data_IF_578909044675
#
_entry.id   IF_578909044675
#
_cell.length_a   1.000
_cell.length_b   1.000
_cell.length_c   1.000
_cell.angle_alpha   90.00
_cell.angle_beta   90.00
_cell.angle_gamma   90.00
#
_symmetry.space_group_name_H-M   'P 1'
#
loop_
_entity.id
_entity.type
_entity.pdbx_description
1 polymer ?
#
# COMPACT_ATOMS: atom_id res chain seq x y z
N UNK A 1 -10.95 -0.85 21.69
CA UNK A 1 -12.08 -1.44 20.31
C UNK A 1 -11.31 -0.26 19.41
N UNK A 2 -11.54 0.92 19.75
CA UNK A 2 -11.42 1.70 18.89
C UNK A 2 -10.30 1.60 17.68
N UNK A 3 -9.40 1.86 18.45
CA UNK A 3 -7.79 1.21 16.99
C UNK A 3 -8.73 -0.08 16.56
N UNK A 4 -8.99 -0.80 16.92
CA UNK A 4 -10.05 -1.96 15.91
C UNK A 4 -10.81 -1.78 14.43
N UNK A 5 -12.08 -0.98 15.48
CA UNK A 5 -12.95 -0.21 14.68
C UNK A 5 -12.07 0.61 13.46
N UNK A 6 -11.10 1.40 13.95
CA UNK A 6 -10.33 2.46 12.85
C UNK A 6 -9.41 1.88 11.85
N UNK A 7 -8.81 0.33 11.89
CA UNK A 7 -8.12 -0.61 11.36
C UNK A 7 -9.39 -1.03 10.38
N UNK A 8 -10.90 -1.67 10.56
CA UNK A 8 -11.69 -2.06 9.35
C UNK A 8 -12.24 -1.09 8.57
N UNK A 9 -12.46 0.32 9.11
CA UNK A 9 -12.72 1.59 8.67
C UNK A 9 -11.92 2.19 7.49
N UNK A 10 -10.58 2.19 8.06
CA UNK A 10 -9.97 2.87 7.03
C UNK A 10 -8.60 2.32 6.66
N UNK A 11 -8.08 1.08 7.28
CA UNK A 11 -6.82 0.31 6.55
C UNK A 11 -7.78 -0.96 5.22
N UNK A 12 -8.78 -1.53 6.03
CA UNK A 12 -8.84 -2.47 5.66
C UNK A 12 -9.23 -2.33 3.72
N UNK A 13 -9.94 -0.88 3.53
CA UNK A 13 -9.75 -1.05 1.83
C UNK A 13 -8.63 -0.83 1.36
N UNK A 14 -7.73 -0.74 1.81
CA UNK A 14 -6.31 -0.88 1.12
C UNK A 14 -5.75 -2.18 1.46
N UNK A 15 -5.93 -3.06 2.72
CA UNK A 15 -5.19 -4.01 2.99
C UNK A 15 -6.32 -5.12 3.99
N UNK A 16 -7.34 -5.79 2.44
CA UNK A 16 -8.71 -6.11 2.99
C UNK A 16 -8.11 -8.10 3.83
N UNK A 17 -6.72 -8.14 4.53
CA UNK A 17 -6.22 -9.39 4.80
C UNK A 17 -7.26 -10.03 6.12
N UNK A 18 -7.84 -8.88 6.11
CA UNK A 18 -8.70 -10.36 7.51
C UNK A 18 -10.00 -9.58 7.26
N UNK A 19 -10.99 -10.61 8.16
CA UNK A 19 -12.71 -10.71 8.00
C UNK A 19 -13.07 -10.24 9.09
N UNK A 20 -13.67 -9.20 9.08
CA UNK A 20 -13.91 -8.79 10.17
C UNK A 20 -14.98 -9.20 11.49
N UNK A 21 -16.01 -10.17 10.83
CA UNK A 21 -16.65 -10.79 11.92
C UNK A 21 -15.52 -11.95 12.37
N UNK A 22 -15.04 -12.58 12.09
CA UNK A 22 -14.02 -13.32 12.12
C UNK A 22 -13.00 -13.01 13.17
N UNK A 23 -12.27 -12.19 12.80
CA UNK A 23 -11.40 -11.79 13.96
C UNK A 23 -11.89 -11.01 15.31
N UNK A 24 -13.17 -10.41 15.29
CA UNK A 24 -13.74 -9.89 16.27
C UNK A 24 -14.79 -10.83 16.79
N UNK A 25 -15.11 -12.18 16.41
CA UNK A 25 -15.58 -13.44 17.45
C UNK A 25 -14.36 -13.72 18.10
N UNK A 26 -13.27 -14.13 17.49
CA UNK A 26 -12.22 -14.55 18.00
C UNK A 26 -11.91 -13.99 19.10
N UNK A 27 -11.60 -12.59 19.41
CA UNK A 27 -11.42 -11.49 19.82
C UNK A 27 -11.96 -11.66 21.49
N UNK A 28 -13.29 -11.69 21.47
CA UNK A 28 -14.59 -11.95 21.90
C UNK A 28 -14.45 -13.30 22.50
N UNK A 29 -14.36 -14.33 22.22
CA UNK A 29 -14.09 -15.33 22.48
C UNK A 29 -13.05 -15.70 23.77
N UNK A 30 -11.75 -14.97 23.47
CA UNK A 30 -10.21 -14.82 24.38
C UNK A 30 -9.45 -15.09 23.75
N UNK A 31 -9.79 -15.67 22.12
CA UNK A 31 -8.69 -16.63 21.52
C UNK A 31 -6.94 -15.81 22.19
N UNK A 32 -7.54 -14.74 22.20
CA UNK A 32 -5.87 -13.87 22.59
C UNK A 32 -5.37 -14.31 23.48
N UNK A 33 -5.78 -14.64 24.29
CA UNK A 33 -5.29 -15.44 25.89
C UNK A 33 -4.49 -16.57 26.46
N UNK A 34 -4.94 -17.61 24.89
CA UNK A 34 -4.62 -18.87 24.69
C UNK A 34 -3.95 -19.01 23.65
N UNK A 35 -3.96 -18.42 22.05
CA UNK A 35 -3.10 -18.27 21.67
C UNK A 35 -1.99 -17.44 20.61
N UNK A 36 -1.09 -17.26 21.18
CA UNK A 36 0.10 -16.29 20.56
C UNK A 36 -0.15 -16.17 19.53
N UNK A 37 0.03 -16.73 18.63
CA UNK A 37 -0.15 -16.52 17.18
C UNK A 37 -1.04 -15.28 17.06
N UNK A 38 -2.52 -15.39 17.31
CA UNK A 38 -3.70 -14.59 17.45
C UNK A 38 -3.70 -13.25 18.10
N UNK A 39 -2.81 -13.70 19.27
CA UNK A 39 -2.79 -12.47 20.20
C UNK A 39 -1.49 -11.53 19.31
N UNK A 40 -0.65 -12.01 18.67
CA UNK A 40 0.28 -11.04 18.03
C UNK A 40 -0.20 -10.40 17.10
N UNK A 41 -0.87 -11.49 16.12
CA UNK A 41 -2.14 -10.57 15.00
C UNK A 41 -2.92 -9.55 15.81
N UNK A 42 -3.24 -9.44 16.67
CA UNK A 42 -4.18 -8.56 17.20
C UNK A 42 -3.24 -7.38 17.83
N UNK A 43 -1.99 -7.59 18.08
CA UNK A 43 -1.49 -6.34 18.32
C UNK A 43 -0.61 -5.89 17.45
N UNK A 44 -0.31 -6.80 16.37
CA UNK A 44 0.08 -6.04 15.06
C UNK A 44 -1.17 -5.24 14.14
N UNK A 45 -2.02 -5.30 14.24
CA UNK A 45 -3.26 -4.81 13.87
C UNK A 45 -3.34 -3.30 14.74
N UNK A 46 -2.85 -3.15 16.19
CA UNK A 46 -3.08 -2.08 16.40
C UNK A 46 -1.52 -1.05 16.53
N UNK A 47 -0.43 -1.88 16.18
CA UNK A 47 0.81 -0.84 15.82
C UNK A 47 0.14 -0.78 14.31
N UNK A 48 -0.26 -1.07 13.36
CA UNK A 48 -0.64 -0.95 11.70
C UNK A 48 -1.78 0.25 12.02
N UNK A 49 -2.42 0.14 12.40
CA UNK A 49 -3.72 1.15 13.00
C UNK A 49 -2.74 2.58 13.61
N UNK A 50 -1.64 2.96 14.80
CA UNK A 50 -1.30 3.66 15.57
C UNK A 50 -0.32 4.47 14.15
N UNK A 51 0.74 3.18 13.83
CA UNK A 51 1.32 4.00 12.16
C UNK A 51 0.86 4.65 10.88
N UNK A 52 -0.57 4.21 11.06
CA UNK A 52 -1.42 4.98 9.76
C UNK A 52 -2.12 6.03 10.43
N UNK A 53 -2.39 6.09 11.69
CA UNK A 53 -3.25 7.76 12.06
C UNK A 53 -2.29 7.82 13.30
N UNK A 54 -1.58 8.70 12.86
CA UNK A 54 -0.72 9.00 13.98
C UNK A 54 -0.78 10.11 14.65
N UNK A 55 -1.65 10.91 14.04
CA UNK A 55 -2.39 12.27 14.58
C UNK A 55 -3.80 11.85 15.69
N UNK A 56 -4.22 10.38 15.53
CA UNK A 56 -5.22 10.37 16.33
C UNK A 56 -4.16 9.50 17.62
N UNK A 57 -5.27 10.20 19.26
CA UNK A 57 -4.56 9.69 20.19
C UNK A 57 -5.07 8.49 20.57
N UNK A 58 -4.39 7.18 20.55
CA UNK A 58 -4.76 5.99 21.47
C UNK A 58 -4.14 5.91 22.57
N UNK A 59 -3.75 6.54 23.43
CA UNK A 59 -3.30 6.73 25.15
C UNK A 59 -1.64 6.13 24.42
N UNK A 60 -1.62 5.75 25.34
CA UNK A 60 -0.02 4.72 25.60
C UNK A 60 0.50 3.71 24.45
N UNK A 61 -0.48 3.61 23.25
CA UNK A 61 0.27 2.64 22.53
C UNK A 61 0.78 3.10 21.11
N UNK A 62 1.76 3.27 21.35
CA UNK A 62 2.92 3.25 19.59
C UNK A 62 3.30 2.08 19.44
N UNK A 63 3.92 2.39 18.26
CA UNK A 63 4.60 1.22 16.96
C UNK A 63 5.53 0.13 17.97
N UNK A 64 6.20 1.14 18.31
CA UNK A 64 7.66 0.03 19.43
C UNK A 64 7.09 -0.32 20.60
N UNK A 65 6.09 0.14 21.72
CA UNK A 65 5.26 -0.08 22.57
C UNK A 65 5.03 -1.93 22.26
N UNK A 66 4.01 -1.51 20.67
CA UNK A 66 3.70 -3.22 20.14
C UNK A 66 5.01 -3.97 20.13
N UNK A 67 6.19 -3.43 19.39
CA UNK A 67 7.18 -4.70 19.42
C UNK A 67 7.79 -4.94 20.14
N UNK A 68 7.81 -4.23 21.24
CA UNK A 68 8.36 -4.34 22.91
C UNK A 68 8.39 -5.68 23.36
N UNK A 69 6.41 -5.49 23.19
CA UNK A 69 5.53 -6.19 24.16
C UNK A 69 5.42 -7.39 22.97
N UNK A 70 5.39 -7.71 21.44
CA UNK A 70 5.73 -9.26 20.92
C UNK A 70 7.18 -9.62 20.94
N UNK A 71 8.24 -9.52 21.78
CA UNK A 71 9.65 -9.60 21.36
C UNK A 71 9.50 -10.35 22.78
N UNK A 72 9.04 -9.60 24.45
CA UNK A 72 8.75 -9.74 25.82
C UNK A 72 7.97 -10.94 25.87
N UNK A 73 7.05 -11.18 24.95
CA UNK A 73 6.05 -12.47 25.15
C UNK A 73 6.50 -13.62 24.25
N UNK A 74 7.16 -13.16 23.52
CA UNK A 74 7.64 -14.08 21.80
C UNK A 74 6.33 -14.23 21.27
N UNK A 75 5.34 -14.01 20.66
CA UNK A 75 4.43 -13.74 20.12
C UNK A 75 4.51 -14.28 18.41
N UNK A 76 5.47 -13.70 18.05
CA UNK A 76 5.61 -13.94 16.86
C UNK A 76 7.16 -14.20 16.36
N UNK A 77 7.45 -15.29 17.85
CA UNK A 77 8.85 -15.91 17.54
C UNK A 77 9.09 -16.92 16.47
N UNK A 78 9.94 -16.91 15.24
CA UNK A 78 10.18 -18.54 14.74
C UNK A 78 10.61 -19.36 15.66
N UNK A 79 10.23 -20.44 15.63
CA UNK A 79 11.01 -22.13 16.42
C UNK A 79 10.75 -22.57 15.32
N UNK A 80 12.01 -23.15 15.32
CA UNK A 80 12.65 -24.23 14.36
C UNK A 80 12.14 -25.96 15.21
N UNK A 81 11.71 -25.82 16.13
CA UNK A 81 10.66 -27.32 16.65
C UNK A 81 9.08 -26.85 15.97
N UNK A 82 8.77 -25.86 15.54
CA UNK A 82 7.42 -25.50 14.75
C UNK A 82 7.27 -25.65 13.37
N UNK A 83 6.75 -26.98 13.28
CA UNK A 83 7.34 -27.13 11.60
C UNK A 83 5.90 -26.52 10.51
N UNK A 84 5.57 -25.00 11.08
CA UNK A 84 4.15 -24.20 9.97
C UNK A 84 4.37 -23.02 10.25
N UNK A 85 4.29 -22.42 9.19
CA UNK A 85 4.04 -21.19 8.73
C UNK A 85 2.38 -20.76 8.87
N UNK A 86 1.47 -19.80 9.76
CA UNK A 86 0.18 -19.66 9.43
C UNK A 86 -0.19 -18.44 8.73
N UNK A 87 -1.35 -18.30 8.28
CA UNK A 87 -1.76 -17.40 7.77
C UNK A 87 -1.86 -15.69 8.58
N UNK A 88 -2.07 -16.04 9.58
CA UNK A 88 -2.68 -15.25 11.07
C UNK A 88 -0.78 -14.57 11.37
N UNK A 89 0.38 -15.58 11.27
CA UNK A 89 1.46 -14.93 11.44
C UNK A 89 1.96 -13.99 10.12
N UNK A 90 1.99 -14.57 9.28
CA UNK A 90 2.22 -13.79 7.99
C UNK A 90 1.69 -12.96 7.80
N UNK A 91 0.44 -12.35 8.45
CA UNK A 91 -0.40 -11.12 8.06
C UNK A 91 -0.03 -10.31 9.42
N UNK A 92 0.37 -10.92 10.52
CA UNK A 92 0.90 -10.72 11.56
C UNK A 92 2.05 -9.82 11.62
N UNK A 93 3.09 -10.38 10.67
CA UNK A 93 4.43 -9.73 9.94
C UNK A 93 4.61 -8.95 9.05
N UNK A 94 3.56 -9.23 8.30
CA UNK A 94 3.44 -7.83 7.30
C UNK A 94 2.60 -6.34 7.60
N UNK A 95 1.91 -6.31 9.20
CA UNK A 95 1.41 -5.26 9.37
C UNK A 95 2.52 -4.51 10.50
N UNK A 96 3.28 -5.19 10.90
CA UNK A 96 4.44 -4.88 11.64
C UNK A 96 4.99 -4.29 10.48
N UNK A 97 5.70 -5.02 9.61
CA UNK A 97 6.75 -4.69 9.01
C UNK A 97 6.02 -3.37 8.03
N UNK A 98 4.87 -2.93 7.91
CA UNK A 98 4.76 -1.95 7.51
C UNK A 98 4.67 -0.99 8.37
N UNK A 99 4.23 -1.07 9.78
CA UNK A 99 4.33 -0.18 10.47
C UNK A 99 5.43 0.43 10.68
N UNK A 100 6.39 -0.51 11.40
CA UNK A 100 7.75 -0.45 11.59
C UNK A 100 8.47 0.76 10.43
N UNK A 101 8.07 0.67 9.31
CA UNK A 101 8.50 1.48 8.09
C UNK A 101 8.17 2.89 8.30
N UNK A 102 5.99 3.11 8.38
CA UNK A 102 6.33 4.35 8.30
C UNK A 102 6.76 5.14 9.48
N UNK A 103 6.96 4.68 10.99
CA UNK A 103 7.53 5.10 12.35
C UNK A 103 9.12 5.36 11.90
N UNK A 104 9.93 4.68 11.25
CA UNK A 104 11.29 4.47 11.35
C UNK A 104 11.61 5.88 10.35
N UNK A 105 12.73 6.32 10.96
CA UNK A 105 13.65 7.78 10.58
C UNK A 105 13.98 7.18 9.34
N UNK A 106 14.41 5.69 8.82
CA UNK A 106 14.79 5.36 7.68
C UNK A 106 14.27 4.96 6.55
N UNK A 107 12.83 4.82 7.08
CA UNK A 107 11.37 4.63 6.32
C UNK A 107 11.99 2.97 5.98
N UNK A 108 11.60 3.19 4.22
CA UNK A 108 11.70 1.64 3.70
C UNK A 108 12.95 0.87 3.97
N UNK A 109 13.98 1.93 4.85
CA UNK A 109 15.21 0.83 4.60
C UNK A 109 15.40 0.96 6.42
N UNK A 110 14.87 0.43 6.95
CA UNK A 110 14.51 0.08 8.01
C UNK A 110 14.59 -1.41 8.02
N UNK A 111 15.86 -1.46 9.16
CA UNK A 111 16.10 -3.20 9.27
C UNK A 111 15.24 -3.85 9.84
N UNK A 112 14.61 -3.37 10.66
CA UNK A 112 13.43 -3.79 11.77
C UNK A 112 12.32 -4.39 10.60
N UNK A 113 11.91 -3.26 10.02
CA UNK A 113 10.76 -3.44 8.71
C UNK A 113 11.14 -4.49 7.78
N UNK A 114 12.38 -4.39 7.10
CA UNK A 114 12.86 -5.20 6.13
C UNK A 114 12.80 -6.79 6.54
N UNK A 115 13.03 -6.89 8.07
CA UNK A 115 13.29 -7.92 8.59
C UNK A 115 11.73 -9.23 8.50
N UNK A 116 10.98 -7.73 9.61
CA UNK A 116 9.69 -8.66 9.45
C UNK A 116 8.46 -8.93 7.86
N UNK A 117 9.01 -8.16 7.30
CA UNK A 117 8.47 -8.07 5.43
C UNK A 117 9.17 -9.16 4.36
N UNK A 118 10.18 -9.59 5.14
CA UNK A 118 10.97 -10.59 4.83
C UNK A 118 10.42 -11.80 5.17
N UNK A 119 10.53 -12.12 6.70
CA UNK A 119 9.63 -13.35 6.84
C UNK A 119 8.19 -13.63 6.84
N UNK A 120 7.21 -12.37 6.78
CA UNK A 120 5.92 -12.45 6.23
C UNK A 120 5.97 -12.89 4.83
N UNK A 121 7.21 -12.76 3.90
CA UNK A 121 6.94 -13.28 2.24
C UNK A 121 7.61 -14.69 2.27
N UNK A 122 8.31 -15.58 2.92
CA UNK A 122 8.95 -16.45 3.23
C UNK A 122 7.89 -17.26 3.75
N UNK A 123 6.98 -16.74 4.63
CA UNK A 123 5.69 -17.36 5.38
C UNK A 123 4.44 -17.45 4.05
N UNK A 124 4.37 -17.03 3.81
CA UNK A 124 2.82 -16.50 2.55
C UNK A 124 3.85 -17.50 1.21
N UNK A 125 4.74 -17.44 0.71
CA UNK A 125 5.29 -18.36 -0.38
C UNK A 125 5.27 -19.61 -0.53
N UNK A 126 5.52 -20.07 1.06
CA UNK A 126 5.67 -21.88 1.54
C UNK A 126 4.14 -22.02 1.83
N UNK A 127 3.55 -21.25 2.14
CA UNK A 127 2.13 -21.67 2.36
C UNK A 127 1.38 -21.59 0.92
N UNK A 128 1.45 -20.62 -0.14
CA UNK A 128 0.59 -20.68 -1.23
C UNK A 128 1.38 -21.50 -2.70
N UNK A 129 3.07 -21.83 -2.22
CA UNK A 129 3.46 -22.74 -2.75
C UNK A 129 3.34 -24.69 -2.61
N UNK A 130 2.77 -24.65 -1.12
CA UNK A 130 3.14 -26.09 -0.65
C UNK A 130 2.32 -26.64 -0.18
N UNK A 131 1.29 -25.45 0.33
CA UNK A 131 0.00 -25.93 1.47
C UNK A 131 -0.85 -25.28 0.92
N UNK A 132 -1.27 -24.39 -0.40
CA UNK A 132 -2.25 -23.72 -0.40
C UNK A 132 -3.86 -24.69 -0.82
N UNK A 133 -3.64 -25.57 -1.46
CA UNK A 133 -4.50 -26.91 -1.31
C UNK A 133 -4.95 -27.55 -0.29
N UNK A 134 -4.21 -27.06 1.25
CA UNK A 134 -4.99 -27.91 2.44
C UNK A 134 -5.17 -26.95 2.73
N UNK A 135 -5.16 -25.67 2.46
CA UNK A 135 -6.26 -24.54 3.15
C UNK A 135 -7.95 -24.46 2.45
N UNK A 136 -8.62 -23.60 3.22
CA UNK A 136 -9.96 -23.31 2.73
C UNK A 136 -10.38 -22.70 1.55
N UNK A 137 -11.11 -22.55 0.86
CA UNK A 137 -11.39 -21.11 0.22
C UNK A 137 -11.02 -19.75 0.42
N UNK A 138 -11.24 -19.22 1.64
CA UNK A 138 -11.44 -18.15 2.58
C UNK A 138 -9.52 -17.99 2.86
N UNK A 139 -8.97 -18.83 3.16
CA UNK A 139 -7.36 -19.04 3.87
C UNK A 139 -6.71 -19.05 2.00
N UNK A 140 -7.29 -19.39 1.64
CA UNK A 140 -6.86 -19.05 -0.13
C UNK A 140 -6.78 -17.31 -0.50
N UNK A 141 -7.74 -17.13 -0.15
CA UNK A 141 -8.50 -15.48 -0.72
C UNK A 141 -7.70 -14.89 -0.29
N UNK A 142 -7.44 -14.71 1.18
CA UNK A 142 -6.57 -14.08 2.28
C UNK A 142 -4.75 -14.06 1.77
N UNK A 143 -4.85 -15.34 1.68
CA UNK A 143 -2.96 -15.51 1.44
C UNK A 143 -2.71 -15.08 -0.01
N UNK A 144 -4.06 -15.08 -0.97
CA UNK A 144 -3.79 -14.10 -2.26
C UNK A 144 -3.61 -12.68 -1.98
N UNK A 145 -4.39 -12.01 -0.92
CA UNK A 145 -4.83 -10.96 -0.91
C UNK A 145 -2.94 -10.37 -0.36
N UNK A 146 -2.43 -11.14 0.50
CA UNK A 146 -1.52 -10.86 1.62
C UNK A 146 -0.02 -10.79 -0.09
N UNK A 147 0.02 -12.12 -0.54
CA UNK A 147 1.14 -11.90 -1.64
C UNK A 147 1.18 -10.60 -2.18
N UNK A 148 -0.77 -10.59 -3.09
CA UNK A 148 -0.14 -9.41 -3.63
C UNK A 148 0.45 -8.11 -3.02
N UNK A 149 -0.22 -8.02 -1.58
CA UNK A 149 0.53 -6.83 -0.77
C UNK A 149 1.99 -6.58 -0.84
N UNK A 150 2.72 -7.97 -0.68
CA UNK A 150 4.05 -7.98 -0.39
C UNK A 150 4.58 -7.35 -1.55
N UNK A 151 3.85 -7.84 -2.57
CA UNK A 151 4.32 -7.36 -3.93
C UNK A 151 4.44 -6.20 -4.66
N UNK A 152 3.33 -5.69 -4.01
CA UNK A 152 3.21 -4.20 -3.63
C UNK A 152 4.27 -3.04 -2.69
N UNK A 153 4.57 -3.42 -1.47
CA UNK A 153 5.58 -3.28 -0.64
C UNK A 153 7.06 -3.32 -1.43
N UNK A 154 7.58 -4.77 -2.07
CA UNK A 154 8.42 -4.57 -2.61
C UNK A 154 8.81 -3.59 -3.70
N UNK A 155 7.64 -3.78 -4.79
CA UNK A 155 7.37 -2.79 -6.13
C UNK A 155 8.25 -1.39 -5.17
N UNK A 156 7.42 -0.67 -4.41
CA UNK A 156 7.41 0.33 -3.49
C UNK A 156 9.23 0.56 -3.24
N UNK A 157 9.38 -0.49 -2.56
CA UNK A 157 11.20 -0.25 -2.01
C UNK A 157 12.11 0.21 -3.33
N UNK A 158 11.65 -0.68 -4.35
CA UNK A 158 12.22 -0.52 -5.61
C UNK A 158 12.71 0.78 -5.88
N UNK A 159 11.45 0.89 -5.93
CA UNK A 159 10.65 2.54 -6.74
C UNK A 159 11.95 3.59 -5.94
N UNK A 160 11.54 3.79 -4.80
CA UNK A 160 12.54 4.46 -4.09
C UNK A 160 13.90 4.07 -3.73
N UNK A 161 14.50 3.30 -4.59
CA UNK A 161 16.00 2.54 -4.74
C UNK A 161 16.16 1.91 -2.89
N UNK A 162 15.70 1.60 -2.54
CA UNK A 162 15.28 0.16 -1.17
C UNK A 162 15.72 -1.12 -1.53
N UNK A 163 16.31 -1.93 -1.09
CA UNK A 163 16.58 -3.52 -1.15
C UNK A 163 14.80 -4.29 -1.36
N UNK A 164 14.40 -4.96 -1.95
CA UNK A 164 13.17 -5.06 -2.47
C UNK A 164 13.74 -6.48 -1.42
N UNK A 165 11.84 -6.69 -0.94
CA UNK A 165 12.05 -8.03 -0.23
C UNK A 165 11.89 -9.04 -1.17
N UNK A 166 12.57 -10.34 -1.10
CA UNK A 166 12.75 -11.19 -2.03
C UNK A 166 11.06 -11.95 -1.88
N UNK A 167 10.71 -12.00 -2.55
CA UNK A 167 8.96 -12.50 -3.13
C UNK A 167 8.93 -14.25 -4.05
N UNK A 168 8.52 -13.70 -5.31
CA UNK A 168 8.53 -14.46 -6.00
C UNK A 168 8.90 -13.97 -8.00
N UNK A 169 9.61 -14.90 -8.58
CA UNK A 169 10.20 -14.46 -9.92
C UNK A 169 8.88 -13.66 -10.20
N UNK A 170 9.36 -12.62 -11.68
CA UNK A 170 8.48 -11.95 -11.88
C UNK A 170 7.47 -12.84 -12.61
N UNK A 171 8.01 -13.69 -13.79
CA UNK A 171 6.89 -14.65 -14.26
C UNK A 171 5.72 -15.64 -13.50
N UNK A 172 6.72 -15.81 -12.10
CA UNK A 172 5.63 -16.49 -11.08
C UNK A 172 4.84 -15.62 -10.64
N UNK A 173 5.10 -14.17 -10.30
CA UNK A 173 4.57 -13.13 -9.86
C UNK A 173 3.27 -13.15 -10.92
N UNK A 174 3.29 -12.42 -12.34
CA UNK A 174 2.45 -12.59 -13.26
C UNK A 174 1.50 -13.40 -13.41
N UNK A 175 1.82 -14.87 -13.45
CA UNK A 175 1.04 -15.99 -13.43
C UNK A 175 0.31 -16.18 -12.37
N UNK A 176 0.55 -15.25 -10.61
CA UNK A 176 0.18 -15.93 -9.98
C UNK A 176 -1.61 -15.29 -9.81
N UNK A 177 -2.38 -16.28 -8.99
CA UNK A 177 -3.59 -16.22 -9.04
C UNK A 177 -4.05 -15.03 -8.47
N UNK A 178 -4.76 -13.99 -9.18
CA UNK A 178 -5.88 -12.96 -8.19
C UNK A 178 -6.16 -13.20 -7.19
N UNK A 179 -6.50 -12.52 -6.44
CA UNK A 179 -7.55 -12.64 -5.33
C UNK A 179 -9.10 -12.14 -5.90
N UNK A 180 -10.11 -12.89 -5.94
CA UNK A 180 -11.24 -13.01 -6.33
C UNK A 180 -12.14 -11.50 -5.47
N UNK A 181 -12.96 -10.51 -5.80
CA UNK A 181 -13.63 -9.38 -5.58
C UNK A 181 -14.66 -9.95 -4.93
N UNK A 182 -14.64 -10.85 -3.90
CA UNK A 182 -15.50 -11.09 -2.67
C UNK A 182 -15.34 -10.33 -1.86
N UNK A 183 -16.57 -9.86 -1.16
CA UNK A 183 -17.04 -9.40 -0.17
C UNK A 183 -16.73 -10.09 1.19
N UNK A 184 -16.59 -9.82 2.84
CA UNK A 184 -17.07 -10.82 3.50
C UNK A 184 -18.12 -11.36 3.36
N UNK A 185 -19.53 -11.22 3.85
CA UNK A 185 -20.38 -11.55 3.94
C UNK A 185 -20.97 -13.02 2.62
N UNK A 186 -19.44 -12.56 1.29
CA UNK A 186 -19.81 -13.96 0.25
C UNK A 186 -18.53 -15.23 0.91
N UNK A 187 -17.50 -14.45 1.49
CA UNK A 187 -16.19 -15.68 2.41
C UNK A 187 -17.05 -15.93 3.35
N UNK A 188 -17.77 -15.28 4.22
CA UNK A 188 -17.81 -16.31 5.73
C UNK A 188 -19.31 -15.97 5.69
N UNK A 189 -20.46 -16.34 5.10
CA UNK A 189 -21.87 -16.24 5.06
C UNK A 189 -22.51 -15.93 6.43
N UNK A 190 -23.06 -15.52 7.10
CA UNK A 190 -24.06 -15.40 8.23
C UNK A 190 -24.61 -16.74 8.41
N UNK A 191 -24.39 -17.32 9.47
CA UNK A 191 -25.00 -18.72 10.11
C UNK A 191 -26.58 -17.67 10.74
N UNK A 192 -27.26 -18.16 9.76
CA UNK A 192 -29.17 -17.71 10.38
C UNK A 192 -29.80 -18.25 11.50
N UNK A 193 -28.73 -19.17 12.34
CA UNK A 193 -29.12 -19.57 13.26
C UNK A 193 -28.17 -19.35 14.83
N UNK A 194 -27.52 -17.80 14.89
CA UNK A 194 -26.52 -17.58 15.43
C UNK A 194 -27.50 -16.43 16.27
N UNK A 195 -28.24 -17.26 17.80
CA UNK A 195 -28.53 -16.05 18.26
C UNK A 195 -27.34 -14.97 18.82
N UNK A 196 -27.62 -13.60 18.51
CA UNK A 196 -27.52 -12.64 18.43
C UNK A 196 -26.47 -11.85 19.62
N UNK A 197 -24.90 -12.39 20.04
CA UNK A 197 -23.82 -12.42 21.23
C UNK A 197 -22.22 -11.69 20.14
N UNK A 198 -22.48 -11.94 18.79
CA UNK A 198 -21.66 -11.61 17.81
C UNK A 198 -21.71 -10.53 16.85
N UNK A 199 -23.07 -10.46 16.17
CA UNK A 199 -23.29 -9.05 15.37
C UNK A 199 -23.08 -7.68 16.15
N UNK A 200 -21.62 -7.34 15.42
CA UNK A 200 -21.25 -5.92 15.61
C UNK A 200 -22.09 -5.42 14.39
N UNK A 201 -22.12 -3.77 14.80
CA UNK A 201 -22.89 -2.99 13.75
C UNK A 201 -22.83 -3.45 12.50
N UNK A 202 -23.70 -3.03 11.66
CA UNK A 202 -23.49 -3.34 10.10
C UNK A 202 -22.21 -2.73 9.24
N UNK A 203 -21.28 -3.15 8.82
CA UNK A 203 -20.25 -2.64 8.16
C UNK A 203 -19.98 -2.75 6.88
N UNK A 204 -19.19 -1.45 6.07
CA UNK A 204 -19.00 -1.20 5.01
C UNK A 204 -18.50 -2.75 4.27
N UNK A 205 -18.02 -3.04 4.70
CA UNK A 205 -16.99 -4.59 4.01
C UNK A 205 -17.82 -5.92 4.26
N UNK A 206 -19.08 -5.78 4.79
CA UNK A 206 -19.97 -6.58 4.98
C UNK A 206 -20.43 -6.70 3.00
N UNK A 207 -21.03 -6.17 2.44
CA UNK A 207 -21.12 -5.84 1.06
C UNK A 207 -20.26 -5.11 0.33
N UNK A 208 -18.99 -4.45 0.26
CA UNK A 208 -17.95 -4.28 -0.10
C UNK A 208 -17.28 -4.83 -0.51
N UNK A 209 -16.66 -5.19 -1.44
CA UNK A 209 -15.51 -5.48 -1.71
C UNK A 209 -14.38 -4.57 -1.91
N UNK A 210 -13.26 -4.44 -1.32
CA UNK A 210 -12.25 -3.68 -1.60
C UNK A 210 -10.99 -4.41 -2.56
N UNK A 211 -11.42 -5.42 -2.86
CA UNK A 211 -9.86 -6.46 -3.77
C UNK A 211 -9.98 -6.20 -4.76
N UNK A 212 -10.72 -5.28 -5.87
CA UNK A 212 -10.43 -4.68 -6.50
C UNK A 212 -9.37 -3.42 -6.99
N UNK A 213 -9.65 -2.88 -6.09
CA UNK A 213 -8.58 -1.22 -5.65
C UNK A 213 -7.00 -2.38 -5.57
N UNK A 214 -6.83 -3.50 -5.01
CA UNK A 214 -5.48 -4.11 -4.80
C UNK A 214 -5.24 -4.96 -5.81
N UNK A 215 -6.44 -5.14 -6.93
CA UNK A 215 -5.74 -6.39 -8.10
C UNK A 215 -5.29 -4.66 -9.17
N UNK A 216 -6.19 -3.40 -9.66
CA UNK A 216 -5.72 -2.89 -10.15
C UNK A 216 -4.01 -2.44 -9.50
N UNK A 217 -4.18 -1.71 -8.09
CA UNK A 217 -2.80 -1.41 -8.08
C UNK A 217 -1.47 -1.92 -8.22
N UNK A 218 -2.09 -3.92 -7.90
CA UNK A 218 -1.07 -4.73 -8.48
C UNK A 218 -0.66 -4.82 -10.19
N UNK A 219 -1.66 -4.02 -11.27
CA UNK A 219 -1.39 -4.21 -12.25
C UNK A 219 -0.25 -2.73 -12.51
N UNK A 220 -0.43 -1.71 -12.06
CA UNK A 220 0.22 -0.88 -12.01
C UNK A 220 1.92 -0.97 -11.54
N UNK A 221 2.04 -1.67 -10.53
CA UNK A 221 3.37 -2.32 -9.99
C UNK A 221 4.01 -3.09 -11.09
N UNK A 222 2.75 -4.21 -11.76
CA UNK A 222 3.86 -5.05 -13.00
C UNK A 222 3.98 -4.53 -14.01
N UNK A 223 3.43 -3.38 -14.16
CA UNK A 223 3.67 -2.50 -15.34
C UNK A 223 5.69 -2.13 -14.70
N UNK A 224 5.26 -1.13 -13.31
CA UNK A 224 6.93 -0.92 -13.11
C UNK A 224 7.60 -1.86 -13.26
N UNK A 225 7.79 -3.08 -13.09
CA UNK A 225 8.43 -4.56 -12.93
C UNK A 225 8.70 -4.47 -14.46
N UNK A 226 7.89 -4.41 -15.48
CA UNK A 226 7.99 -4.58 -17.01
C UNK A 226 9.30 -3.52 -17.18
N UNK A 227 9.10 -2.08 -16.88
CA UNK A 227 9.85 -1.00 -16.88
C UNK A 227 11.10 -1.45 -16.35
N UNK A 228 11.12 -1.75 -15.37
CA UNK A 228 12.72 -2.44 -14.43
C UNK A 228 13.62 -3.50 -15.11
N UNK A 229 13.14 -4.11 -16.25
CA UNK A 229 13.65 -5.10 -16.83
C UNK A 229 14.15 -4.88 -18.28
N UNK A 230 13.46 -3.56 -18.89
CA UNK A 230 13.73 -3.41 -20.25
C UNK A 230 15.35 -2.13 -19.82
N UNK A 231 16.00 -3.19 -20.41
CA UNK A 231 17.57 -2.22 -20.34
C UNK A 231 18.10 -2.54 -22.09
N UNK A 232 17.60 -1.99 -22.97
CA UNK A 232 17.97 -2.41 -24.09
C UNK A 232 16.99 -1.78 -24.88
N UNK A 233 16.72 -0.76 -25.34
CA UNK A 233 15.80 0.17 -25.89
C UNK A 233 16.47 1.34 -26.63
N UNK A 234 16.42 1.47 -28.04
CA UNK A 234 17.44 2.14 -28.75
C UNK A 234 15.89 3.36 -29.35
N UNK A 235 14.93 3.10 -29.09
CA UNK A 235 13.75 4.36 -28.79
C UNK A 235 12.80 4.41 -27.57
N UNK A 236 13.99 5.55 -27.22
CA UNK A 236 13.43 6.17 -25.93
C UNK A 236 11.96 6.24 -25.67
N UNK A 237 11.42 7.45 -26.77
CA UNK A 237 10.38 7.86 -26.72
C UNK A 237 9.00 6.52 -27.09
N UNK A 238 9.17 5.94 -28.44
CA UNK A 238 8.24 4.89 -28.36
C UNK A 238 8.02 3.92 -27.00
N UNK A 239 9.06 3.92 -26.19
CA UNK A 239 9.38 2.78 -24.42
C UNK A 239 8.32 3.81 -23.69
N UNK A 240 8.51 5.24 -23.69
CA UNK A 240 8.14 6.31 -22.75
C UNK A 240 6.42 5.89 -22.84
N UNK A 241 6.09 6.29 -24.45
CA UNK A 241 5.04 6.32 -24.81
C UNK A 241 3.95 4.99 -24.58
N UNK A 242 4.61 3.76 -24.50
CA UNK A 242 4.57 2.29 -24.86
C UNK A 242 3.95 2.26 -23.39
N UNK A 243 4.52 2.34 -21.90
CA UNK A 243 4.34 2.39 -20.93
C UNK A 243 4.00 3.54 -20.25
N UNK A 244 3.82 4.60 -20.67
CA UNK A 244 2.85 5.46 -20.53
C UNK A 244 0.93 5.11 -20.84
N UNK A 245 1.17 4.76 -21.64
CA UNK A 245 -0.04 4.10 -22.66
C UNK A 245 -0.79 2.99 -21.43
N UNK A 246 0.31 1.78 -21.24
CA UNK A 246 0.22 0.92 -20.52
C UNK A 246 -0.80 1.27 -18.99
N UNK A 247 -0.10 2.46 -18.68
CA UNK A 247 -0.77 3.10 -17.21
C UNK A 247 -2.05 3.55 -17.64
N UNK A 248 -2.05 3.94 -18.22
CA UNK A 248 -3.72 4.60 -18.74
C UNK A 248 -4.54 3.98 -19.11
N UNK A 249 -4.11 2.43 -19.60
CA UNK A 249 -5.24 1.31 -19.55
C UNK A 249 -5.50 0.91 -18.43
N UNK A 250 -4.99 0.73 -17.19
CA UNK A 250 -5.46 0.28 -16.22
C UNK A 250 -5.91 1.54 -15.38
N UNK A 251 -5.59 2.88 -15.69
CA UNK A 251 -6.95 3.74 -15.16
C UNK A 251 -8.19 3.70 -16.00
N UNK A 252 -8.45 3.63 -17.52
CA UNK A 252 -9.27 3.61 -17.94
C UNK A 252 -10.45 2.06 -17.67
N UNK A 253 -9.86 1.18 -17.63
CA UNK A 253 -10.06 -0.33 -16.84
C UNK A 253 -10.83 -0.49 -15.46
N UNK A 254 -10.63 0.47 -14.98
CA UNK A 254 -10.98 0.64 -13.22
C UNK A 254 -12.62 0.31 -13.68
N UNK A 255 -13.20 -0.17 -12.44
CA UNK A 255 -14.84 -0.21 -11.96
C UNK A 255 -15.22 0.99 -11.24
N UNK A 256 -16.26 1.31 -12.10
CA UNK A 256 -17.03 2.29 -11.69
C UNK A 256 -17.19 3.37 -10.49
N UNK A 257 -17.09 2.58 -9.11
CA UNK A 257 -16.67 2.86 -8.02
C UNK A 257 -15.21 3.58 -7.67
N UNK A 258 -14.14 3.23 -8.56
CA UNK A 258 -12.77 3.76 -8.46
C UNK A 258 -12.18 4.51 -9.77
N UNK A 259 -13.55 5.29 -10.72
CA UNK A 259 -12.88 5.86 -11.46
C UNK A 259 -13.20 7.49 -11.03
N UNK A 260 -11.91 7.59 -10.92
CA UNK A 260 -11.86 9.36 -10.46
C UNK A 260 -12.95 10.06 -11.62
N UNK A 261 -13.73 10.72 -10.84
CA UNK A 261 -14.88 12.30 -11.81
C UNK A 261 -14.52 13.57 -11.11
N UNK A 262 -13.10 13.91 -11.03
CA UNK A 262 -13.72 15.46 -10.93
C UNK A 262 -14.44 16.46 -10.20
N UNK A 263 -15.09 15.50 -9.10
CA UNK A 263 -16.19 15.74 -7.71
C UNK A 263 -17.83 15.44 -8.80
N UNK A 264 -17.33 14.89 -9.82
CA UNK A 264 -18.89 14.63 -10.41
C UNK A 264 -19.89 13.58 -9.46
N UNK A 265 -21.14 13.61 -10.03
CA UNK A 265 -21.72 12.50 -8.94
C UNK A 265 -21.21 10.86 -9.29
N UNK A 266 -20.84 10.30 -7.61
CA UNK A 266 -20.76 8.95 -7.57
C UNK A 266 -21.82 8.24 -7.92
N UNK A 267 -21.90 6.98 -8.05
CA UNK A 267 -22.56 5.91 -7.66
C UNK A 267 -22.84 5.52 -5.92
N UNK A 268 -24.10 5.71 -5.98
CA UNK A 268 -24.75 5.35 -4.55
C UNK A 268 -23.77 4.42 -3.72
N UNK A 269 -23.42 3.51 -4.46
CA UNK A 269 -22.86 2.48 -2.96
C UNK A 269 -21.51 2.88 -3.18
N UNK A 270 -20.85 3.53 -3.10
CA UNK A 270 -19.42 4.26 -2.75
C UNK A 270 -19.03 4.88 -1.47
N UNK A 271 -18.22 4.20 -0.92
CA UNK A 271 -17.44 4.52 0.34
C UNK A 271 -16.60 5.19 0.79
N UNK A 272 -16.09 5.80 1.85
CA UNK A 272 -14.85 6.57 2.45
C UNK A 272 -14.16 5.59 1.76
N UNK A 273 -13.78 4.17 1.98
CA UNK A 273 -12.86 3.35 1.19
C UNK A 273 -12.18 3.29 0.12
N UNK A 274 -13.41 3.56 -0.62
CA UNK A 274 -13.36 3.94 -2.13
C UNK A 274 -12.66 4.69 -2.91
N UNK A 275 -12.67 6.08 -1.53
CA UNK A 275 -11.86 7.21 -2.30
C UNK A 275 -10.17 7.24 -1.81
N UNK A 276 -9.83 6.62 -0.55
CA UNK A 276 -8.77 6.08 -0.41
C UNK A 276 -7.89 5.17 -1.54
N UNK A 277 -9.16 4.10 -2.06
CA UNK A 277 -8.63 3.40 -2.57
C UNK A 277 -8.12 4.18 -3.90
N UNK A 278 -8.95 5.11 -4.34
CA UNK A 278 -9.05 6.36 -5.67
C UNK A 278 -7.58 7.27 -5.40
N UNK A 279 -7.35 7.71 -4.15
CA UNK A 279 -6.02 8.30 -3.76
C UNK A 279 -4.83 7.44 -3.89
N UNK A 280 -4.97 6.26 -3.66
CA UNK A 280 -3.82 5.28 -3.72
C UNK A 280 -3.78 5.02 -5.04
N UNK A 281 -4.35 4.52 -6.16
CA UNK A 281 -4.11 4.27 -7.57
C UNK A 281 -3.81 5.24 -8.34
N UNK A 282 -4.25 6.26 -8.37
CA UNK A 282 -4.04 8.00 -9.19
C UNK A 282 -3.00 8.44 -8.49
N UNK A 283 -2.33 8.26 -7.32
CA UNK A 283 -0.92 9.13 -7.30
C UNK A 283 0.28 7.86 -7.05
N UNK A 284 -0.68 6.59 -7.01
CA UNK A 284 0.66 5.29 -7.65
C UNK A 284 0.87 5.47 -9.12
N UNK A 285 -0.11 5.49 -10.00
CA UNK A 285 0.12 5.84 -11.69
C UNK A 285 0.92 7.00 -11.77
N UNK A 286 0.66 8.03 -10.82
CA UNK A 286 1.52 9.56 -11.10
C UNK A 286 2.86 9.00 -10.63
N UNK A 287 3.22 8.36 -9.78
CA UNK A 287 4.67 7.85 -9.23
C UNK A 287 5.22 7.29 -10.06
N UNK A 288 4.53 6.10 -10.89
CA UNK A 288 5.30 5.46 -12.28
C UNK A 288 5.37 6.09 -13.09
N UNK A 289 4.31 7.27 -13.84
CA UNK A 289 4.96 7.92 -14.95
C UNK A 289 5.68 8.36 -14.68
N UNK A 290 6.20 9.20 -13.50
CA UNK A 290 7.05 10.14 -13.04
C UNK A 290 8.84 9.57 -13.48
N UNK A 291 8.88 8.13 -12.75
CA UNK A 291 9.48 7.34 -12.95
C UNK A 291 10.08 7.01 -13.99
N UNK A 292 9.07 6.66 -14.68
CA UNK A 292 9.28 6.15 -16.43
C UNK A 292 10.30 6.88 -17.26
N UNK A 293 9.56 8.59 -16.83
CA UNK A 293 10.30 9.24 -17.81
C UNK A 293 11.53 9.75 -16.92
N UNK A 294 12.37 9.47 -15.73
CA UNK A 294 13.00 9.34 -15.23
C UNK A 294 14.02 8.33 -15.38
N UNK A 295 13.51 7.20 -15.99
CA UNK A 295 14.11 6.11 -15.99
C UNK A 295 15.26 6.35 -17.64
N UNK A 296 14.16 6.83 -18.67
CA UNK A 296 13.86 6.75 -20.04
C UNK A 296 15.06 7.77 -20.55
N UNK A 297 14.83 8.96 -19.58
CA UNK A 297 15.54 9.90 -19.44
C UNK A 297 14.92 11.03 -20.29
N UNK A 298 15.10 12.92 -20.33
CA UNK A 298 14.59 13.43 -21.49
C UNK A 298 14.22 13.33 -22.48
N UNK A 299 13.07 13.37 -23.05
CA UNK A 299 12.41 13.81 -24.40
C UNK A 299 11.72 14.94 -24.62
N UNK A 300 11.98 15.71 -25.83
CA UNK A 300 10.88 16.87 -26.40
C UNK A 300 9.83 16.53 -25.46
N UNK A 301 9.13 15.77 -24.93
CA UNK A 301 7.73 15.51 -24.64
C UNK A 301 7.53 15.23 -22.77
N UNK A 302 9.07 14.87 -22.34
CA UNK A 302 9.17 14.53 -20.71
C UNK A 302 8.61 16.14 -20.37
N UNK A 303 8.67 17.16 -20.62
CA UNK A 303 8.87 18.43 -19.58
C UNK A 303 7.43 18.84 -19.75
N UNK A 304 6.25 18.49 -20.75
CA UNK A 304 5.39 18.37 -20.43
C UNK A 304 4.16 17.59 -20.33
N UNK A 305 4.54 16.37 -19.83
CA UNK A 305 4.13 15.19 -19.82
C UNK A 305 4.43 15.23 -17.99
N UNK A 306 5.62 16.02 -17.25
CA UNK A 306 5.71 16.09 -16.00
C UNK A 306 5.29 17.55 -15.52
N UNK A 307 4.52 18.29 -16.30
CA UNK A 307 3.96 19.22 -15.81
C UNK A 307 2.11 18.71 -15.97
N UNK A 308 1.78 18.04 -16.79
CA UNK A 308 0.75 16.86 -16.66
C UNK A 308 0.79 16.55 -15.34
N UNK A 309 1.68 15.64 -15.10
CA UNK A 309 1.49 14.52 -13.38
C UNK A 309 1.34 15.67 -12.40
N UNK A 310 1.93 16.68 -12.36
CA UNK A 310 2.19 17.16 -11.31
C UNK A 310 0.35 18.41 -11.21
N UNK A 311 -0.26 18.89 -12.60
CA UNK A 311 -1.46 19.20 -12.46
C UNK A 311 -2.68 18.35 -12.04
N UNK A 312 -2.30 16.96 -12.07
CA UNK A 312 -3.17 15.69 -11.96
C UNK A 312 -2.84 15.38 -10.38
N UNK A 313 -2.35 15.82 -9.93
CA UNK A 313 -1.83 14.89 -8.27
C UNK A 313 -2.00 16.76 -8.04
N UNK A 314 -1.99 17.71 -8.16
CA UNK A 314 -2.59 18.54 -7.45
C UNK A 314 -4.28 18.78 -7.23
N UNK A 315 -5.00 18.51 -8.72
CA UNK A 315 -6.22 17.95 -9.20
C UNK A 315 -6.62 17.16 -7.56
N UNK A 316 -6.05 15.84 -7.58
CA UNK A 316 -6.29 14.64 -6.56
C UNK A 316 -6.51 15.43 -5.39
N UNK A 317 -5.14 15.91 -5.27
CA UNK A 317 -4.42 16.97 -3.88
C UNK A 317 -5.72 17.75 -3.13
N UNK A 318 -6.29 18.14 -3.82
CA UNK A 318 -7.49 19.93 -3.50
C UNK A 318 -8.60 19.56 -3.65
N UNK A 319 -8.91 18.06 -4.02
CA UNK A 319 -10.37 17.76 -4.25
C UNK A 319 -10.96 16.57 -3.68
N UNK A 320 -9.61 15.81 -3.09
CA UNK A 320 -10.02 14.53 -1.95
C UNK A 320 -9.79 14.79 -0.58
N UNK A 321 -10.78 14.52 0.25
CA UNK A 321 -11.00 15.01 2.05
C UNK A 321 -9.43 14.89 2.42
N UNK A 322 -8.98 15.84 3.42
CA UNK A 322 -7.76 15.59 4.27
C UNK A 322 -7.54 13.89 4.53
N UNK A 323 -8.74 13.38 5.21
CA UNK A 323 -8.96 12.25 6.08
C UNK A 323 -8.43 10.96 4.97
N UNK A 324 -8.92 10.95 3.80
CA UNK A 324 -8.32 10.08 2.70
C UNK A 324 -6.97 10.06 2.31
N UNK A 325 -6.13 10.94 2.90
CA UNK A 325 -4.76 10.62 2.48
C UNK A 325 -4.63 10.10 4.10
N UNK A 326 -4.42 10.35 5.19
CA UNK A 326 -4.16 10.23 6.63
C UNK A 326 -4.28 8.24 6.59
N UNK A 327 -5.03 8.05 5.55
CA UNK A 327 -5.59 6.23 5.88
C UNK A 327 -4.47 5.45 4.64
N UNK A 328 -3.80 6.15 3.97
CA UNK A 328 -2.50 5.66 3.62
C UNK A 328 -1.28 6.82 3.55
N UNK A 329 -1.19 7.57 4.51
CA UNK A 329 -0.16 8.97 4.53
C UNK A 329 1.33 8.32 4.08
N UNK A 330 1.86 7.26 4.37
CA UNK A 330 3.02 6.38 4.73
C UNK A 330 3.39 5.82 3.50
N UNK A 331 2.22 5.78 2.47
CA UNK A 331 2.83 5.38 1.04
C UNK A 331 2.57 6.62 0.48
N UNK A 332 1.55 7.48 0.20
CA UNK A 332 1.64 8.54 -0.95
C UNK A 332 2.18 9.47 -0.29
N UNK A 333 2.82 10.12 0.87
CA UNK A 333 3.78 11.14 0.95
C UNK A 333 4.85 10.90 0.03
N UNK A 334 5.72 9.97 0.22
CA UNK A 334 6.83 9.59 -0.21
C UNK A 334 6.58 9.71 -2.06
N UNK A 335 5.88 9.25 -2.48
CA UNK A 335 5.17 9.48 -3.74
C UNK A 335 5.24 10.54 -4.31
N UNK A 336 4.72 11.19 -3.29
CA UNK A 336 4.07 12.86 -3.47
C UNK A 336 5.65 14.03 -3.50
N UNK A 337 6.15 13.58 -2.71
CA UNK A 337 7.39 13.84 -2.42
C UNK A 337 8.33 13.58 -3.77
N UNK A 338 8.34 12.39 -3.95
CA UNK A 338 9.68 12.06 -5.62
C UNK A 338 8.52 12.60 -6.19
N UNK A 339 7.55 12.42 -7.29
CA UNK A 339 7.28 13.44 -8.29
C UNK A 339 7.56 14.99 -8.20
N UNK A 340 7.31 15.75 -6.98
CA UNK A 340 7.70 16.72 -6.73
C UNK A 340 9.43 17.33 -6.88
N UNK A 341 10.05 16.16 -6.24
CA UNK A 341 11.70 16.37 -6.63
C UNK A 341 11.88 16.28 -8.18
N UNK A 342 11.26 15.36 -8.79
CA UNK A 342 11.39 15.07 -10.34
C UNK A 342 10.84 16.24 -11.19
N UNK A 343 9.94 16.61 -10.79
CA UNK A 343 9.34 18.30 -11.80
C UNK A 343 10.27 18.96 -11.08
N UNK A 344 10.88 19.06 -10.15
CA UNK A 344 12.11 20.13 -9.51
C UNK A 344 13.25 19.96 -10.83
N UNK A 345 13.84 18.72 -10.68
CA UNK A 345 14.72 18.65 -11.31
C UNK A 345 14.67 18.67 -12.94
N UNK A 346 13.53 18.45 -13.41
CA UNK A 346 13.51 19.05 -14.68
C UNK A 346 13.48 20.71 -14.77
N UNK A 347 13.17 21.11 -14.32
CA UNK A 347 12.52 22.68 -14.20
C UNK A 347 13.84 23.18 -14.12
N UNK A 348 14.72 22.72 -13.48
CA UNK A 348 15.88 23.34 -13.03
C UNK A 348 17.19 22.94 -14.68
N UNK A 349 16.99 21.45 -15.14
CA UNK A 349 17.81 21.35 -16.06
C UNK A 349 17.33 22.25 -17.43
N UNK A 350 16.02 22.41 -17.56
CA UNK A 350 15.51 23.81 -18.90
C UNK A 350 16.13 24.98 -18.88
N UNK A 351 17.53 24.68 -19.46
CA UNK A 351 17.76 25.94 -19.73
C UNK A 351 17.48 27.23 -20.74
N UNK A 352 15.89 26.77 -21.18
CA UNK A 352 15.71 27.74 -22.08
C UNK A 352 13.95 27.84 -22.35
N UNK A 353 14.18 27.82 -20.38
CA UNK A 353 12.11 28.03 -20.21
C UNK A 353 12.15 29.04 -19.73
N UNK A 354 10.81 29.86 -20.61
CA UNK A 354 10.80 31.38 -20.50
C UNK A 354 10.30 31.74 -18.74
N UNK A 355 10.51 32.93 -18.69
CA UNK A 355 9.80 33.43 -17.28
C UNK A 355 8.67 32.86 -16.84
N UNK A 356 7.44 32.99 -17.61
CA UNK A 356 5.85 32.89 -17.44
C UNK A 356 5.82 31.59 -17.18
N UNK A 357 7.13 30.26 -17.79
CA UNK A 357 6.74 29.04 -17.53
C UNK A 357 7.55 28.81 -16.38
N UNK A 358 8.81 29.05 -16.10
CA UNK A 358 8.95 29.20 -14.95
C UNK A 358 8.19 29.44 -13.32
N UNK A 359 7.37 30.97 -13.48
CA UNK A 359 6.49 30.97 -12.83
C UNK A 359 5.56 30.05 -12.34
N UNK A 360 4.82 29.19 -13.67
CA UNK A 360 4.21 28.79 -13.52
C UNK A 360 4.49 27.71 -12.66
N UNK A 361 5.37 26.97 -13.10
CA UNK A 361 6.16 25.84 -12.01
C UNK A 361 6.59 25.83 -11.15
N UNK A 362 7.13 27.17 -10.44
CA UNK A 362 7.05 27.45 -9.18
C UNK A 362 5.51 27.72 -8.23
N UNK A 363 4.67 27.93 -8.93
CA UNK A 363 3.64 28.53 -8.54
C UNK A 363 2.44 26.86 -7.92
N UNK A 364 2.99 25.82 -9.00
CA UNK A 364 2.86 24.53 -8.54
C UNK A 364 3.52 23.89 -7.71
N UNK A 365 4.78 24.00 -7.57
CA UNK A 365 5.80 23.72 -6.85
C UNK A 365 5.23 24.36 -5.21
N UNK A 366 5.06 25.40 -4.94
CA UNK A 366 4.49 26.30 -3.62
C UNK A 366 3.09 25.45 -3.16
N UNK A 367 1.92 25.39 -4.14
CA UNK A 367 0.94 24.42 -4.15
C UNK A 367 1.58 22.92 -3.60
N UNK A 368 2.16 22.40 -4.02
CA UNK A 368 2.31 20.75 -3.62
C UNK A 368 3.05 21.22 -2.20
N UNK A 369 4.00 21.98 -2.13
CA UNK A 369 4.97 21.87 -0.77
C UNK A 369 3.58 22.67 0.36
N UNK A 370 2.86 23.50 -0.12
CA UNK A 370 1.89 23.47 1.34
C UNK A 370 1.26 22.45 1.92
N UNK A 371 0.19 21.42 0.43
CA UNK A 371 -0.37 20.40 1.18
C UNK A 371 0.38 19.03 1.85
N UNK A 372 1.92 19.23 1.21
CA UNK A 372 2.34 18.26 1.71
C UNK A 372 3.23 19.03 3.26
N UNK A 373 3.15 20.34 3.78
CA UNK A 373 3.14 20.70 5.12
C UNK A 373 1.82 20.33 5.88
N UNK A 374 0.20 20.21 5.37
CA UNK A 374 -0.23 19.40 6.00
C UNK A 374 -0.81 17.84 6.38
N UNK A 375 0.13 17.48 5.11
CA UNK A 375 0.07 15.83 5.17
C UNK A 375 1.65 14.98 5.54
N UNK A 376 2.42 16.20 6.03
CA UNK A 376 3.41 15.21 6.19
C UNK A 376 3.73 15.09 7.57
N UNK A 377 3.28 13.92 8.23
CA UNK A 377 3.65 13.38 9.31
C UNK A 377 3.89 12.25 9.57
N UNK A 378 4.57 11.02 8.22
CA UNK A 378 5.36 10.26 8.49
C UNK A 378 6.57 10.51 7.66
N UNK A 379 7.65 9.62 8.42
CA UNK A 379 8.71 9.63 8.04
C UNK A 379 9.58 9.43 6.36
N UNK A 380 8.36 7.93 6.19
CA UNK A 380 8.21 7.85 4.72
C UNK A 380 9.43 7.47 3.75
N UNK A 381 10.35 7.80 3.44
CA UNK A 381 11.31 7.67 2.58
C UNK A 381 12.61 7.50 3.48
N UNK A 382 12.62 8.67 4.60
CA UNK A 382 13.80 8.29 5.51
C UNK A 382 14.91 9.06 4.69
N UNK A 383 15.31 10.24 5.23
CA UNK A 383 16.85 10.14 5.57
C UNK A 383 17.53 9.12 4.77
N UNK A 384 18.23 9.29 3.89
CA UNK A 384 19.16 8.87 3.07
C UNK A 384 20.66 9.45 3.91
N UNK A 385 21.33 9.01 4.62
CA UNK A 385 23.01 8.98 5.04
C UNK A 385 23.10 8.52 3.73
N UNK A 386 23.75 9.15 2.87
CA UNK A 386 24.79 8.50 1.50
C UNK A 386 25.01 7.46 1.91
N UNK A 387 24.45 6.42 0.25
CA UNK A 387 24.75 4.95 0.36
C UNK A 387 26.56 4.57 0.54
N UNK A 388 26.37 4.14 1.54
CA UNK A 388 28.26 3.46 1.10
C UNK A 388 28.49 2.32 0.18
N UNK A 389 29.26 2.72 -0.40
CA UNK A 389 29.93 1.66 -2.21
C UNK A 389 28.82 1.57 -2.95
N UNK A 390 29.21 1.73 -4.00
CA UNK A 390 29.23 1.23 -5.00
C UNK A 390 30.12 0.27 -4.98
N UNK A 391 29.87 -1.10 -5.50
CA UNK A 391 30.86 -2.43 -5.40
C UNK A 391 31.04 -2.86 -7.26
#
# INVERSE_FOLDING_TARGET
MRLLGDWFDVIHPLAPTLLRRRFLRQLGQGVANTDAEFCGLVISVCAATKATLPRNDYGQVTVDYCVDFLDAHGLLKSRFARDSFSINRCIALYNMGTAMSATAKSGLGSMRSYHALSEAAAGARYLAYYHIHERDEVEQQLLRRLIWLLFASACSADIFGRLPISLLSQDRMESFPRPLPLTDDQMEPQCMDASDHGQGPAWHGDDTSYVPGLNSLSDLFLIWQQVQQNTQTTDLQSCIMRYLAKVQEVLDNLPPELRWRGGLSRPKNVTEGHDVQIANLFVTSLNIRSNILQKFGPTDESAHEHQRIVDDLLEILYHLPHAVFDANGSSLVPKIRDIGAAFLEQTQLGNNVGQLEMEVARTKLERLLRKLDDLDCWQGIGEVDLPPLRV
#
